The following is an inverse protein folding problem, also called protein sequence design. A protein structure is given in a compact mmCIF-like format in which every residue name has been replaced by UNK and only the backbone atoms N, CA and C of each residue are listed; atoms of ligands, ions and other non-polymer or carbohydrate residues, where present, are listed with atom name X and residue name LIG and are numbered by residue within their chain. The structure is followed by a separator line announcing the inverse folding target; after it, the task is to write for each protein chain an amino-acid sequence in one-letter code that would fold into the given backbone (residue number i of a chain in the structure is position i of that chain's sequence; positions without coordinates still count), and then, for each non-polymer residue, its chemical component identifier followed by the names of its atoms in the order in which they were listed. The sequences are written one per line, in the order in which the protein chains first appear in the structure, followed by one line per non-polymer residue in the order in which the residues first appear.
data_IF_189998453353
#
_entry.id   IF_189998453353
#
_cell.length_a   1.000
_cell.length_b   1.000
_cell.length_c   1.000
_cell.angle_alpha   90.00
_cell.angle_beta   90.00
_cell.angle_gamma   90.00
#
_symmetry.space_group_name_H-M   'P 1'
#
loop_
_entity.id
_entity.type
_entity.pdbx_description
1 polymer ?
#
# COMPACT_ATOMS: atom_id res chain seq x y z
N UNK A 1 25.56 -13.68 32.79
CA UNK A 1 25.85 -14.01 31.77
C UNK A 1 24.49 -13.03 30.95
N UNK A 2 24.33 -11.98 30.01
CA UNK A 2 23.42 -11.18 29.22
C UNK A 2 22.78 -12.36 28.61
N UNK A 3 21.30 -12.70 28.63
CA UNK A 3 20.80 -13.26 27.80
C UNK A 3 19.31 -12.36 27.33
N UNK A 4 19.62 -11.37 26.44
CA UNK A 4 19.03 -10.31 26.01
C UNK A 4 18.83 -9.26 24.58
N UNK A 5 19.69 -10.45 23.55
CA UNK A 5 19.85 -9.56 22.36
C UNK A 5 19.44 -10.51 20.97
N UNK A 6 18.58 -11.23 21.10
CA UNK A 6 17.51 -11.90 20.40
C UNK A 6 16.11 -11.94 19.97
N UNK A 7 15.62 -10.95 20.92
CA UNK A 7 13.95 -10.11 20.36
C UNK A 7 14.00 -8.39 20.03
N UNK A 8 15.52 -8.37 19.60
CA UNK A 8 15.16 -6.34 19.16
C UNK A 8 15.04 -6.71 18.15
N UNK A 9 15.76 -7.40 16.94
CA UNK A 9 15.95 -8.04 15.43
C UNK A 9 14.58 -7.89 14.58
N UNK A 10 13.45 -8.55 15.30
CA UNK A 10 12.40 -9.06 14.31
C UNK A 10 11.25 -7.35 14.34
N UNK A 11 11.37 -6.90 15.30
CA UNK A 11 10.65 -5.66 15.03
C UNK A 11 10.68 -4.38 14.29
N UNK A 12 12.14 -4.43 14.09
CA UNK A 12 12.40 -3.29 13.59
C UNK A 12 12.51 -3.14 11.73
N UNK A 13 12.57 -4.63 11.28
CA UNK A 13 12.45 -5.08 9.53
C UNK A 13 11.33 -4.37 9.29
N UNK A 14 9.67 -4.53 9.32
CA UNK A 14 8.82 -4.68 8.82
C UNK A 14 8.61 -2.93 8.30
N UNK A 15 9.55 -2.09 8.93
CA UNK A 15 9.45 -1.01 8.82
C UNK A 15 10.33 -0.19 7.73
N UNK A 16 11.47 -0.89 7.96
CA UNK A 16 12.29 -0.46 6.10
C UNK A 16 12.55 -1.28 5.12
N UNK A 17 11.71 -2.45 5.07
CA UNK A 17 11.17 -3.17 3.76
C UNK A 17 9.64 -3.06 3.36
N UNK A 18 8.65 -2.34 4.30
CA UNK A 18 7.03 -2.19 3.80
C UNK A 18 7.63 -0.94 2.84
N UNK A 19 8.14 0.01 2.82
CA UNK A 19 8.43 1.16 2.45
C UNK A 19 8.91 0.67 0.59
N UNK A 20 9.82 -0.08 0.81
CA UNK A 20 10.17 -0.95 -0.40
C UNK A 20 9.27 -1.60 -1.37
N UNK A 21 8.59 -2.57 -0.49
CA UNK A 21 7.32 -3.27 -0.99
C UNK A 21 6.32 -2.35 -1.70
N UNK A 22 6.06 -1.44 -0.65
CA UNK A 22 4.58 -1.06 -1.20
C UNK A 22 5.28 0.03 -2.60
N UNK A 23 6.90 0.82 -2.24
CA UNK A 23 7.09 1.52 -3.81
C UNK A 23 6.87 0.47 -5.36
N UNK A 24 7.55 -0.69 -5.01
CA UNK A 24 7.39 -1.91 -5.84
C UNK A 24 6.07 -1.93 -6.38
N UNK A 25 4.78 -2.34 -5.28
CA UNK A 25 3.22 -2.47 -5.65
C UNK A 25 3.16 -1.53 -6.52
N UNK A 26 3.20 -0.24 -6.09
CA UNK A 26 3.24 1.27 -6.73
C UNK A 26 3.61 0.98 -8.00
N UNK A 27 4.36 0.94 -8.20
CA UNK A 27 4.92 0.94 -9.64
C UNK A 27 4.43 -0.18 -10.29
N UNK A 28 3.73 -1.47 -10.01
CA UNK A 28 3.43 -2.30 -11.11
C UNK A 28 1.59 -1.77 -11.13
N UNK A 29 0.98 -0.78 -10.73
CA UNK A 29 0.15 0.00 -11.20
C UNK A 29 0.00 1.03 -12.27
N UNK A 30 -0.61 0.66 -13.04
CA UNK A 30 -0.39 1.46 -14.26
C UNK A 30 -1.89 1.77 -14.72
N UNK A 31 -2.06 3.05 -15.35
CA UNK A 31 -2.99 3.45 -16.20
C UNK A 31 -3.98 2.74 -16.94
N UNK A 32 -4.91 2.39 -17.28
CA UNK A 32 -5.67 1.59 -17.65
C UNK A 32 -6.34 -0.11 -17.25
N UNK A 33 -5.11 -0.16 -15.99
CA UNK A 33 -5.49 -1.56 -15.51
C UNK A 33 -7.26 -1.81 -14.54
N UNK A 34 -7.21 -2.51 -14.80
CA UNK A 34 -8.90 -2.66 -13.66
C UNK A 34 -8.92 -2.48 -11.88
N UNK A 35 -9.64 -1.86 -11.25
CA UNK A 35 -9.70 -1.57 -10.25
C UNK A 35 -9.54 -2.83 -9.68
N UNK A 36 -10.80 -3.90 -9.97
CA UNK A 36 -10.43 -5.12 -9.17
C UNK A 36 -9.25 -6.64 -9.26
N UNK A 37 -8.48 -5.76 -10.43
CA UNK A 37 -6.94 -6.48 -10.40
C UNK A 37 -5.88 -5.90 -9.45
N UNK A 38 -6.24 -4.79 -9.06
CA UNK A 38 -5.05 -3.60 -8.17
C UNK A 38 -6.27 -4.07 -6.87
N UNK A 39 -7.40 -4.55 -6.57
CA UNK A 39 -7.65 -4.74 -5.39
C UNK A 39 -7.31 -6.11 -4.87
N UNK A 40 -7.11 -7.35 -5.98
CA UNK A 40 -6.64 -8.66 -5.89
C UNK A 40 -4.92 -8.28 -5.67
N UNK A 41 -3.91 -7.85 -6.73
CA UNK A 41 -2.83 -7.64 -5.93
C UNK A 41 -2.51 -7.15 -4.07
N UNK A 42 -3.38 -6.10 -3.98
CA UNK A 42 -3.36 -5.56 -2.80
C UNK A 42 -3.94 -6.73 -1.67
N UNK A 43 -4.74 -7.23 -2.29
CA UNK A 43 -5.21 -8.06 -1.27
C UNK A 43 -4.64 -9.15 -0.88
N UNK A 44 -3.79 -10.11 -1.75
CA UNK A 44 -2.62 -11.03 -1.66
C UNK A 44 -1.24 -10.52 -0.85
N UNK A 45 -0.49 -9.71 -1.04
CA UNK A 45 0.29 -8.62 -0.29
C UNK A 45 -0.32 -8.58 1.06
N UNK A 46 -1.85 -8.89 1.39
CA UNK A 46 -2.36 -8.27 2.96
C UNK A 46 -2.20 -6.84 3.16
N UNK A 47 -2.42 -6.19 2.22
CA UNK A 47 -2.62 -4.42 2.40
C UNK A 47 -3.93 -4.13 2.75
N UNK A 48 -3.91 -3.05 3.18
CA UNK A 48 -5.27 -2.62 3.92
C UNK A 48 -5.78 -1.78 2.56
N UNK A 49 -6.95 -2.01 2.38
CA UNK A 49 -7.83 -1.02 1.00
C UNK A 49 -9.22 -0.25 1.65
N UNK A 50 -8.59 0.87 1.15
CA UNK A 50 -9.49 1.79 1.81
C UNK A 50 -10.18 2.68 0.19
N UNK A 51 -11.83 1.76 -0.16
CA UNK A 51 -12.47 3.31 -1.02
C UNK A 51 -12.75 4.41 -0.73
N UNK A 52 -12.76 5.21 -1.41
CA UNK A 52 -13.23 6.49 -1.22
C UNK A 52 -13.79 7.34 -2.47
N UNK A 53 -15.26 7.70 -2.68
CA UNK A 53 -15.30 8.57 -3.50
C UNK A 53 -15.39 10.08 -3.17
N UNK A 54 -15.40 11.12 -3.89
CA UNK A 54 -14.87 12.02 -4.26
C UNK A 54 -15.73 12.92 -5.10
N UNK A 55 -16.58 13.73 -5.19
CA UNK A 55 -17.02 14.22 -6.69
C UNK A 55 -17.16 13.65 -7.78
N UNK A 56 -18.02 12.80 -7.26
CA UNK A 56 -18.65 11.91 -8.53
C UNK A 56 -17.31 11.12 -8.70
N UNK A 57 -15.90 11.03 -8.40
CA UNK A 57 -14.63 10.39 -8.91
C UNK A 57 -14.50 9.12 -7.91
N UNK A 58 -14.06 7.88 -8.02
CA UNK A 58 -13.56 6.63 -7.15
C UNK A 58 -11.98 6.98 -6.81
N UNK A 59 -11.56 6.95 -5.74
CA UNK A 59 -10.37 6.57 -5.50
C UNK A 59 -10.12 5.48 -4.35
N UNK A 60 -9.16 4.55 -4.44
CA UNK A 60 -8.73 3.78 -3.55
C UNK A 60 -6.98 3.53 -2.96
N UNK A 61 -7.41 3.58 -1.78
CA UNK A 61 -6.20 4.01 -1.10
C UNK A 61 -5.67 2.67 -0.81
N UNK A 62 -4.58 2.22 -0.88
CA UNK A 62 -3.73 1.20 -0.47
C UNK A 62 -3.19 1.30 0.48
N UNK A 63 -2.80 0.60 1.93
CA UNK A 63 -2.16 1.34 3.16
C UNK A 63 -1.47 -0.09 3.63
N UNK A 64 -0.36 0.18 3.48
CA UNK A 64 0.33 -0.85 4.47
C UNK A 64 -0.20 -0.69 5.93
N UNK A 65 -0.37 -1.83 6.62
CA UNK A 65 -0.80 -1.81 7.94
C UNK A 65 0.46 -2.41 8.73
N UNK A 66 1.16 -3.03 8.12
CA UNK A 66 2.55 -3.47 8.89
C UNK A 66 3.39 -2.18 9.14
N UNK A 67 3.18 -1.35 8.41
CA UNK A 67 4.33 0.01 8.42
C UNK A 67 3.17 1.05 9.20
N UNK A 68 2.18 0.72 9.74
CA UNK A 68 1.30 1.37 10.82
C UNK A 68 0.47 2.42 9.86
N UNK A 69 0.63 2.51 8.45
CA UNK A 69 0.22 3.47 7.55
C UNK A 69 1.06 4.44 7.27
N UNK A 70 2.20 3.96 7.14
CA UNK A 70 3.38 5.16 6.92
C UNK A 70 3.69 5.22 5.47
N UNK A 71 3.20 3.88 4.84
CA UNK A 71 3.06 3.82 3.64
C UNK A 71 2.04 3.62 2.53
N UNK A 72 1.49 4.63 2.03
CA UNK A 72 -0.02 4.39 1.18
C UNK A 72 0.68 4.55 -0.09
N UNK A 73 -0.43 4.41 -1.03
CA UNK A 73 -0.79 3.86 -2.48
C UNK A 73 -2.16 4.65 -2.87
N UNK A 74 -2.27 6.11 -3.28
CA UNK A 74 -4.11 6.12 -3.66
C UNK A 74 -3.41 6.18 -5.00
N UNK A 75 -5.35 5.57 -5.66
CA UNK A 75 -5.52 5.49 -6.48
C UNK A 75 -6.45 5.93 -7.42
N UNK A 76 -6.42 6.99 -7.83
CA UNK A 76 -7.75 7.75 -8.62
C UNK A 76 -8.26 6.83 -10.20
N UNK A 77 -9.70 6.41 -9.65
CA UNK A 77 -10.36 5.80 -10.45
C UNK A 77 -11.62 6.20 -11.67
N UNK A 78 -11.54 5.94 -12.66
CA UNK A 78 -12.67 6.24 -13.46
C UNK A 78 -13.35 5.20 -14.21
N UNK A 79 -14.75 4.74 -13.97
CA UNK A 79 -15.08 3.43 -14.54
C UNK A 79 -14.76 2.50 -13.99
N UNK A 80 -14.13 2.18 -12.84
CA UNK A 80 -13.36 1.45 -12.57
C UNK A 80 -12.11 0.95 -12.99
N UNK A 81 -11.52 2.25 -13.35
CA UNK A 81 -9.98 1.55 -14.38
C UNK A 81 -9.14 2.82 -13.46
N UNK A 82 -7.98 2.49 -13.55
CA UNK A 82 -7.06 3.52 -12.96
C UNK A 82 -6.59 4.38 -14.03
N UNK A 83 -6.63 5.64 -13.07
CA UNK A 83 -6.32 6.95 -14.41
C UNK A 83 -5.31 6.96 -13.86
N UNK A 84 -5.04 7.34 -12.46
CA UNK A 84 -3.35 8.07 -11.79
C UNK A 84 -3.23 6.82 -10.65
N UNK A 85 -2.25 6.41 -10.49
CA UNK A 85 -1.74 5.86 -8.91
C UNK A 85 -0.45 7.25 -8.29
N UNK A 86 -0.73 7.50 -6.88
CA UNK A 86 0.66 8.42 -6.45
C UNK A 86 0.66 7.55 -5.27
N UNK A 87 2.32 7.53 -5.05
CA UNK A 87 2.92 6.78 -3.78
C UNK A 87 3.06 8.19 -2.51
N UNK A 88 2.20 8.08 -1.60
CA UNK A 88 2.19 8.11 -0.28
C UNK A 88 3.07 7.98 1.10
N UNK A 89 4.31 8.91 1.12
CA UNK A 89 5.00 8.45 2.67
C UNK A 89 4.62 9.27 3.67
N UNK A 90 3.55 8.89 5.17
CA UNK A 90 3.21 9.29 5.97
C UNK A 90 4.20 9.37 7.04
N UNK A 91 4.86 9.93 7.33
CA UNK A 91 5.65 10.47 8.57
C UNK A 91 5.34 11.02 9.91
#
# INVERSE_FOLDING_TARGET
MVLFAAVFSFDIMPFLFGGKNMKLFYREITPGMPAAEVKRAATKENYRIIEREQDGKQAISIIDAKAMGRYICEIALEDQVVTEARYLHND
#
